data_IF_508995215892
#
_entry.id   IF_508995215892
#
_cell.length_a   1.000
_cell.length_b   1.000
_cell.length_c   1.000
_cell.angle_alpha   90.00
_cell.angle_beta   90.00
_cell.angle_gamma   90.00
#
_symmetry.space_group_name_H-M   'P 1'
#
loop_
_entity.id
_entity.type
_entity.pdbx_description
1 polymer ?
#
# COMPACT_ATOMS: atom_id res chain seq x y z
N UNK A 1 -1.64 14.16 4.00
CA UNK A 1 -2.24 14.51 2.70
C UNK A 1 -1.69 13.38 1.29
N UNK A 2 -0.76 13.46 1.19
CA UNK A 2 0.10 12.80 0.64
C UNK A 2 -0.68 11.11 -0.08
N UNK A 3 -0.30 10.49 1.66
CA UNK A 3 -0.93 9.18 1.89
C UNK A 3 -1.86 8.67 1.19
N UNK A 4 -2.96 9.56 1.33
CA UNK A 4 -4.44 8.98 0.52
C UNK A 4 -4.80 9.67 -0.92
N UNK A 5 -3.81 10.61 -1.25
CA UNK A 5 -3.72 10.63 -2.64
C UNK A 5 -2.97 9.39 -3.42
N UNK A 6 -1.91 9.45 -2.88
CA UNK A 6 -1.08 7.99 -3.36
C UNK A 6 -2.02 6.68 -2.90
N UNK A 7 -2.45 6.18 -2.18
CA UNK A 7 -3.60 5.32 -2.23
C UNK A 7 -4.17 5.22 -3.22
N UNK A 8 -5.03 6.54 -3.88
CA UNK A 8 -6.20 5.91 -4.32
C UNK A 8 -4.83 5.96 -6.22
N UNK A 9 -3.58 6.73 -6.15
CA UNK A 9 -3.18 6.33 -7.61
C UNK A 9 -2.82 4.69 -7.36
N UNK A 10 -2.63 4.47 -6.40
CA UNK A 10 -1.92 2.53 -6.65
C UNK A 10 -3.46 2.30 -6.66
N UNK A 11 -4.55 2.84 -6.26
CA UNK A 11 -6.03 2.10 -6.72
C UNK A 11 -6.34 1.33 -5.64
N UNK A 12 -5.75 1.33 -4.29
CA UNK A 12 -6.42 0.89 -3.43
C UNK A 12 -7.60 1.64 -2.31
N UNK A 13 -7.79 3.12 -2.57
CA UNK A 13 -9.06 3.96 -2.56
C UNK A 13 -9.57 4.42 -3.72
N UNK A 14 -10.83 5.10 -3.63
CA UNK A 14 -11.53 5.52 -5.07
C UNK A 14 -12.05 7.23 -3.89
N UNK A 15 -11.93 7.93 -4.32
CA UNK A 15 -12.80 8.88 -3.80
C UNK A 15 -14.54 8.40 -4.26
N UNK A 16 -15.55 8.90 -3.60
CA UNK A 16 -16.77 9.21 -3.99
C UNK A 16 -17.13 10.39 -3.09
N UNK A 17 -17.85 11.24 -4.57
CA UNK A 17 -18.60 12.35 -3.97
C UNK A 17 -19.78 12.54 -3.56
N UNK A 18 -20.59 13.22 -3.03
CA UNK A 18 -21.92 13.17 -2.34
C UNK A 18 -22.45 13.90 -3.60
N UNK A 19 -23.04 13.22 -3.85
CA UNK A 19 -24.22 14.56 -5.22
C UNK A 19 -24.27 15.45 -5.50
N UNK A 20 -23.81 16.33 -4.38
CA UNK A 20 -23.52 17.85 -4.29
C UNK A 20 -21.80 18.00 -4.27
N UNK A 21 -21.05 17.04 -4.53
CA UNK A 21 -19.80 17.63 -4.42
C UNK A 21 -19.17 18.32 -3.40
N UNK A 22 -19.50 18.91 -2.27
CA UNK A 22 -19.47 19.42 -0.84
C UNK A 22 -18.09 18.31 -0.04
N UNK A 23 -18.57 17.58 0.32
CA UNK A 23 -17.79 16.28 1.04
C UNK A 23 -17.41 14.84 0.17
N UNK A 24 -15.96 15.00 0.36
CA UNK A 24 -15.22 13.95 0.01
C UNK A 24 -15.54 12.67 0.81
N UNK A 25 -16.13 11.55 0.26
CA UNK A 25 -15.78 9.86 1.04
C UNK A 25 -15.15 9.49 0.65
N UNK A 26 -14.38 8.42 1.42
CA UNK A 26 -13.20 7.73 0.33
C UNK A 26 -13.39 6.15 0.53
N UNK A 27 -13.86 5.53 -0.30
CA UNK A 27 -14.36 3.76 -0.49
C UNK A 27 -13.51 3.22 -0.73
N UNK A 28 -12.84 2.04 -0.11
CA UNK A 28 -11.51 0.97 -0.06
C UNK A 28 -12.48 -0.01 -1.29
N UNK A 29 -11.17 0.06 -2.07
CA UNK A 29 -11.67 -0.98 -3.33
C UNK A 29 -11.53 -2.05 -3.04
N UNK A 30 -11.82 -3.31 -4.11
CA UNK A 30 -11.99 -4.96 -3.34
C UNK A 30 -10.08 -5.32 -3.12
N UNK A 31 -9.51 -4.45 -3.96
CA UNK A 31 -7.95 -4.97 -4.05
C UNK A 31 -7.24 -4.39 -2.16
N UNK A 32 -8.10 -3.08 -1.56
CA UNK A 32 -7.82 -2.57 -0.44
C UNK A 32 -7.96 -3.60 0.40
N UNK A 33 -9.12 -3.85 0.35
CA UNK A 33 -9.86 -5.11 1.25
C UNK A 33 -8.91 -5.86 1.55
N UNK A 34 -8.59 -7.12 0.37
CA UNK A 34 -7.39 -7.52 0.36
C UNK A 34 -6.54 -7.50 1.08
N UNK A 35 -5.76 -6.47 0.96
CA UNK A 35 -4.34 -5.99 1.23
C UNK A 35 -4.89 -5.90 2.88
N UNK A 36 -5.92 -5.09 3.13
CA UNK A 36 -6.08 -5.12 4.83
C UNK A 36 -6.55 -6.38 5.22
N UNK A 37 -7.23 -7.60 4.95
CA UNK A 37 -6.99 -8.85 5.27
C UNK A 37 -6.02 -9.14 5.43
N UNK A 38 -4.86 -9.29 4.75
CA UNK A 38 -3.47 -10.12 4.34
C UNK A 38 -2.85 -9.41 5.90
N UNK A 39 -3.02 -8.10 5.95
CA UNK A 39 -2.44 -7.52 7.12
C UNK A 39 -2.97 -7.86 8.53
N UNK A 40 -4.23 -7.78 8.52
CA UNK A 40 -4.83 -8.09 10.04
C UNK A 40 -4.50 -9.55 9.80
N UNK A 41 -4.28 -10.73 9.12
CA UNK A 41 -4.11 -12.06 9.41
C UNK A 41 -2.62 -12.14 9.81
N UNK A 42 -1.69 -11.58 9.26
CA UNK A 42 -0.68 -11.46 9.29
C UNK A 42 -0.12 -10.73 11.00
N UNK A 43 -0.89 -10.00 11.34
CA UNK A 43 -0.90 -9.46 13.03
C UNK A 43 -0.05 -8.19 13.01
N UNK A 44 -0.01 -7.41 13.99
CA UNK A 44 0.55 -6.28 13.73
C UNK A 44 2.13 -6.24 13.96
N UNK A 45 2.76 -7.15 13.52
CA UNK A 45 4.57 -7.16 12.91
C UNK A 45 4.84 -7.73 11.91
N UNK A 46 5.03 -6.79 11.33
CA UNK A 46 5.71 -6.95 9.99
C UNK A 46 6.47 -8.24 9.67
N UNK A 47 6.15 -9.38 8.91
CA UNK A 47 6.97 -10.84 9.12
C UNK A 47 8.95 -10.17 8.81
N UNK A 48 9.75 -10.92 9.58
CA UNK A 48 10.85 -10.30 9.70
C UNK A 48 11.54 -10.82 8.26
N UNK A 49 12.11 -9.66 7.69
CA UNK A 49 12.89 -10.39 6.21
C UNK A 49 13.75 -11.42 5.67
N UNK A 50 13.06 -12.31 4.98
CA UNK A 50 13.64 -13.05 4.26
C UNK A 50 14.56 -12.72 3.98
N UNK A 51 15.76 -14.00 4.28
CA UNK A 51 17.79 -14.07 3.60
C UNK A 51 17.76 -14.29 2.31
N UNK A 52 16.29 -13.82 1.52
CA UNK A 52 16.55 -14.18 0.13
C UNK A 52 16.43 -12.36 -0.52
N UNK A 53 15.30 -11.29 0.63
CA UNK A 53 14.84 -9.93 0.99
C UNK A 53 16.65 -9.41 0.95
N UNK A 54 16.97 -10.08 1.86
CA UNK A 54 18.48 -9.48 2.24
C UNK A 54 19.69 -9.54 1.62
N UNK A 55 19.27 -10.55 0.82
CA UNK A 55 20.39 -10.58 -0.07
C UNK A 55 20.42 -9.93 -1.38
N UNK A 56 18.66 -9.74 -1.96
CA UNK A 56 18.58 -9.10 -3.14
C UNK A 56 18.65 -7.05 -2.35
N UNK A 57 18.30 -6.71 -1.17
CA UNK A 57 18.90 -5.32 -1.03
C UNK A 57 20.08 -5.42 -0.64
N UNK A 58 20.86 -5.90 -0.61
CA UNK A 58 22.57 -6.09 -0.52
C UNK A 58 23.10 -5.94 -1.59
N UNK A 59 22.42 -6.85 -3.01
CA UNK A 59 22.68 -6.82 -4.06
C UNK A 59 22.12 -5.26 -5.00
N UNK A 60 21.03 -5.11 -4.59
CA UNK A 60 20.58 -3.59 -5.40
C UNK A 60 20.92 -2.16 -4.77
N UNK A 61 21.55 -2.15 -3.45
CA UNK A 61 22.69 -1.41 -3.09
C UNK A 61 24.04 -1.22 -3.57
N UNK A 62 24.49 -2.12 -3.65
CA UNK A 62 26.08 -2.87 -4.47
C UNK A 62 25.87 -2.14 -5.77
N UNK A 63 24.92 -2.86 -6.61
CA UNK A 63 24.82 -2.56 -7.61
C UNK A 63 24.36 -1.21 -8.29
N UNK A 64 24.06 -0.73 -7.42
CA UNK A 64 22.70 1.00 -7.56
C UNK A 64 21.78 0.68 -8.25
N UNK A 65 21.41 -0.08 -8.87
CA UNK A 65 19.64 -0.82 -9.19
C UNK A 65 18.93 0.23 -8.56
N UNK A 66 18.88 1.16 -8.73
CA UNK A 66 17.71 2.25 -9.08
C UNK A 66 16.00 1.53 -9.54
N UNK A 67 15.42 0.87 -8.67
CA UNK A 67 14.09 0.50 -9.20
C UNK A 67 13.44 0.76 -8.70
#
# INVERSE_FOLDING_TARGET
>A
ENDLMWLIQVGVLRREVDGQGITDSFRLTPLGRQLLEKWERLGETLPPPSLSDRLDHTLNRWLRLSV
#
